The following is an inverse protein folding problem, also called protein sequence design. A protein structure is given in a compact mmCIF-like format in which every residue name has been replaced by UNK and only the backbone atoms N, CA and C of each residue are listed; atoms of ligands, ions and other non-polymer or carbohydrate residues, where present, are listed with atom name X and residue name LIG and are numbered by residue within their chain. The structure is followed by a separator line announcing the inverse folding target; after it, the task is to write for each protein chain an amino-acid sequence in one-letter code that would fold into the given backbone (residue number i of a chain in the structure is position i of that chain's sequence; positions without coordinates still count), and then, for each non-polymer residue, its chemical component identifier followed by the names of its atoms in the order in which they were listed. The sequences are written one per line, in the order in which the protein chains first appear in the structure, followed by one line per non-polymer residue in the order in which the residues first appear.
data_IF_900606862246
#
_entry.id   IF_900606862246
#
_cell.length_a   1.000
_cell.length_b   1.000
_cell.length_c   1.000
_cell.angle_alpha   90.00
_cell.angle_beta   90.00
_cell.angle_gamma   90.00
#
_symmetry.space_group_name_H-M   'P 1'
#
loop_
_entity.id
_entity.type
_entity.pdbx_description
1 polymer ?
#
# COMPACT_ATOMS: atom_id res chain seq x y z
N UNK A 1 -23.68 -7.62 -18.47
CA UNK A 1 -24.26 -8.68 -17.10
C UNK A 1 -22.39 -8.47 -16.41
N UNK A 2 -22.45 -7.17 -15.19
CA UNK A 2 -21.01 -7.36 -14.57
C UNK A 2 -21.61 -7.07 -13.34
N UNK A 3 -22.07 -7.49 -12.43
CA UNK A 3 -21.83 -7.60 -10.93
C UNK A 3 -21.64 -8.96 -10.57
N UNK A 4 -20.71 -9.40 -10.58
CA UNK A 4 -19.80 -10.36 -9.49
C UNK A 4 -19.17 -9.64 -8.50
N UNK A 5 -20.09 -9.66 -7.51
CA UNK A 5 -19.25 -9.44 -6.32
C UNK A 5 -17.85 -10.29 -6.13
N UNK A 6 -16.58 -9.28 -6.20
CA UNK A 6 -15.47 -10.14 -5.87
C UNK A 6 -15.58 -11.02 -4.66
N UNK A 7 -15.64 -12.66 -4.72
CA UNK A 7 -16.05 -13.01 -3.76
C UNK A 7 -14.28 -13.95 -3.31
N UNK A 8 -13.82 -13.91 -3.62
CA UNK A 8 -12.14 -14.14 -3.69
C UNK A 8 -11.30 -13.83 -4.00
N UNK A 9 -9.77 -13.29 -3.95
CA UNK A 9 -8.49 -12.31 -4.84
C UNK A 9 -8.37 -13.87 -5.63
N UNK A 10 -7.62 -13.57 -6.37
CA UNK A 10 -7.09 -14.26 -7.39
C UNK A 10 -5.47 -14.47 -7.02
N UNK A 11 -4.74 -15.12 -7.70
CA UNK A 11 -3.34 -15.25 -6.43
C UNK A 11 -2.25 -14.45 -6.97
N UNK A 12 -2.58 -13.90 -8.25
CA UNK A 12 -1.99 -12.25 -8.55
C UNK A 12 -2.37 -11.43 -7.87
N UNK A 13 -3.17 -11.28 -7.67
CA UNK A 13 -4.05 -10.34 -6.73
C UNK A 13 -3.41 -9.91 -5.25
N UNK A 14 -3.43 -11.37 -5.07
CA UNK A 14 -3.00 -11.73 -3.50
C UNK A 14 -1.38 -11.40 -3.36
N UNK A 15 -0.76 -11.72 -4.46
CA UNK A 15 1.09 -11.36 -4.39
C UNK A 15 1.14 -9.84 -4.67
N UNK A 16 0.13 -9.17 -5.84
CA UNK A 16 0.19 -7.77 -5.43
C UNK A 16 0.46 -6.73 -4.32
N UNK A 17 -1.16 -7.32 -3.80
CA UNK A 17 -0.93 -6.73 -2.21
C UNK A 17 -0.25 -6.82 -1.00
N UNK A 18 0.45 -8.16 -1.16
CA UNK A 18 1.77 -8.99 -0.60
C UNK A 18 2.76 -7.53 -0.58
N UNK A 19 2.92 -7.26 -2.18
CA UNK A 19 3.96 -6.62 -2.40
C UNK A 19 3.93 -4.97 -1.84
N UNK A 20 3.14 -4.83 -2.08
CA UNK A 20 2.24 -3.04 -1.46
C UNK A 20 2.26 -2.83 -0.65
N UNK A 21 1.61 -4.29 0.58
CA UNK A 21 2.05 -4.09 2.01
C UNK A 21 4.00 -4.08 2.43
N UNK A 22 4.79 -4.92 2.01
CA UNK A 22 5.89 -4.76 2.32
C UNK A 22 6.86 -3.56 1.97
N UNK A 23 6.16 -2.89 0.75
CA UNK A 23 6.96 -1.77 0.00
C UNK A 23 5.98 -0.75 1.40
N UNK A 24 4.80 -0.69 2.21
CA UNK A 24 4.23 0.36 2.70
C UNK A 24 5.55 0.31 4.18
N UNK A 25 5.79 -1.14 4.62
CA UNK A 25 6.21 -1.64 5.71
C UNK A 25 7.74 -1.38 5.69
N UNK A 26 8.62 -1.10 4.11
CA UNK A 26 9.64 -0.36 4.65
C UNK A 26 10.16 0.80 4.44
N UNK A 27 8.63 1.37 3.95
CA UNK A 27 8.95 2.92 3.87
C UNK A 27 9.07 3.51 5.12
N UNK A 28 7.60 2.55 5.94
CA UNK A 28 7.27 3.18 7.45
C UNK A 28 8.67 3.32 8.65
N UNK A 29 9.46 1.57 8.32
CA UNK A 29 10.70 1.73 8.52
C UNK A 29 11.29 2.84 8.50
N UNK A 30 11.77 3.00 7.10
CA UNK A 30 12.51 4.12 6.58
C UNK A 30 12.40 5.27 7.49
N UNK A 31 10.90 5.96 7.33
CA UNK A 31 10.90 6.79 7.71
C UNK A 31 11.35 7.36 9.67
N UNK A 32 10.97 6.12 10.38
CA UNK A 32 11.34 6.16 11.72
C UNK A 32 12.88 5.92 11.41
N UNK A 33 13.68 5.33 10.79
CA UNK A 33 14.99 5.62 10.88
C UNK A 33 15.76 7.45 10.54
N UNK A 34 14.43 7.46 9.58
CA UNK A 34 15.40 9.27 8.65
C UNK A 34 14.00 9.96 9.55
N UNK A 35 13.50 9.80 10.95
CA UNK A 35 12.84 11.11 11.77
C UNK A 35 13.60 12.32 12.18
N UNK A 36 14.92 11.91 12.53
CA UNK A 36 16.07 13.59 12.85
C UNK A 36 16.16 14.13 11.65
N UNK A 37 15.63 13.82 10.07
CA UNK A 37 15.94 14.62 9.25
C UNK A 37 15.16 14.58 8.26
N UNK A 38 14.87 16.03 8.43
CA UNK A 38 13.47 16.84 7.77
C UNK A 38 13.42 16.45 6.43
N UNK A 39 14.52 16.97 5.62
CA UNK A 39 14.32 17.08 4.32
C UNK A 39 14.24 15.35 3.47
N UNK A 40 15.39 14.58 4.18
CA UNK A 40 14.77 12.86 3.72
C UNK A 40 13.23 12.55 4.25
N UNK A 41 13.01 12.49 5.46
CA UNK A 41 11.91 12.61 5.60
C UNK A 41 10.87 13.16 5.06
N UNK A 42 10.49 14.26 4.15
CA UNK A 42 9.41 14.75 3.37
C UNK A 42 9.76 13.66 1.62
N UNK A 43 10.66 13.40 1.46
CA UNK A 43 10.63 12.53 0.69
C UNK A 43 10.01 11.21 0.67
N UNK A 44 10.62 10.35 2.03
CA UNK A 44 10.36 9.34 2.65
C UNK A 44 8.44 9.10 2.99
N UNK A 45 7.98 10.27 3.03
CA UNK A 45 6.90 10.60 3.55
C UNK A 45 5.72 10.67 2.23
N UNK A 46 6.18 11.43 0.80
CA UNK A 46 5.74 11.23 -0.67
C UNK A 46 5.51 9.79 -0.89
N UNK A 47 6.85 9.35 -0.90
CA UNK A 47 6.61 7.92 -1.60
C UNK A 47 5.77 6.84 -0.38
N UNK A 48 6.35 7.31 0.71
CA UNK A 48 5.06 5.96 2.07
C UNK A 48 3.65 6.68 1.24
N UNK A 49 2.74 8.05 0.86
CA UNK A 49 1.69 8.19 0.74
C UNK A 49 1.28 7.72 -0.97
N UNK A 50 2.20 7.68 -1.52
CA UNK A 50 1.77 7.18 -2.77
C UNK A 50 1.94 5.48 -2.75
N UNK A 51 2.94 4.56 -1.98
CA UNK A 51 2.58 2.77 -1.70
C UNK A 51 1.56 2.79 -0.86
N UNK A 52 1.04 3.91 0.29
CA UNK A 52 -0.35 3.46 0.93
C UNK A 52 -1.91 3.71 0.09
N UNK A 53 -1.73 5.11 -0.87
CA UNK A 53 -2.53 5.04 -2.17
C UNK A 53 -2.64 3.90 -3.09
N UNK A 54 -1.72 3.35 -3.11
CA UNK A 54 -1.51 1.47 -4.15
C UNK A 54 -2.25 0.68 -3.24
N UNK A 55 -1.70 0.67 -2.46
CA UNK A 55 -2.05 -0.66 -1.47
C UNK A 55 -4.01 -0.10 -1.21
N UNK A 56 -4.04 1.02 -0.76
CA UNK A 56 -6.07 1.56 -0.81
C UNK A 56 -6.54 0.97 -2.08
N UNK A 57 -6.38 1.08 -3.08
CA UNK A 57 -6.82 0.76 -4.54
C UNK A 57 -6.83 -0.77 -4.22
N UNK A 58 -5.37 -1.24 -4.56
CA UNK A 58 -5.81 -2.83 -4.77
C UNK A 58 -6.48 -3.45 -3.56
N UNK A 59 -6.83 -2.99 -2.21
CA UNK A 59 -7.78 -3.26 -1.46
C UNK A 59 -9.03 -3.19 -1.32
N UNK A 60 -9.64 -1.87 -2.43
CA UNK A 60 -10.69 -0.94 -2.43
C UNK A 60 -11.98 -2.48 -3.00
N UNK A 61 -11.67 -3.02 -3.76
CA UNK A 61 -12.65 -4.24 -4.56
C UNK A 61 -12.97 -5.48 -3.41
N UNK A 62 -12.07 -5.24 -1.93
CA UNK A 62 -12.39 -6.27 -0.36
C UNK A 62 -12.97 -5.48 0.29
N UNK A 63 -13.03 -4.09 -0.08
CA UNK A 63 -13.82 -3.20 1.40
C UNK A 63 -14.81 -2.80 1.08
N UNK A 64 -16.02 -3.90 1.34
CA UNK A 64 -17.57 -3.63 1.19
C UNK A 64 -17.90 -3.46 2.73
N UNK A 65 -18.82 -2.42 3.17
CA UNK A 65 -19.26 -1.96 4.38
C UNK A 65 -20.20 -3.26 5.29
#
# INVERSE_FOLDING_TARGET
MSGLAHTYPTSGEVQAIGEAQQDVQRLETRAAEYAEEPDTLVGINEELSRARARLARLLAPWRHP
#
